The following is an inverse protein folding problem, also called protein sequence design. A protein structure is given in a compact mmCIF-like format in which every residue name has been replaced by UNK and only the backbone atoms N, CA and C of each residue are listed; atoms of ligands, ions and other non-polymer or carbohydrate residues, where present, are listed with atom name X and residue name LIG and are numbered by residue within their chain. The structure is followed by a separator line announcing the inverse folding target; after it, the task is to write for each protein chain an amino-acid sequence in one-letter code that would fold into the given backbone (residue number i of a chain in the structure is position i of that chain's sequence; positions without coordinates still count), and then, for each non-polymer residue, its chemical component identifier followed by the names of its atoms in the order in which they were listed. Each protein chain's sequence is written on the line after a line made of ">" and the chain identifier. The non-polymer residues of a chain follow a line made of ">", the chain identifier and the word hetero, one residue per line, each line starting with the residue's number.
data_IF_496893284597
#
_entry.id   IF_496893284597
#
_cell.length_a   1.000
_cell.length_b   1.000
_cell.length_c   1.000
_cell.angle_alpha   90.00
_cell.angle_beta   90.00
_cell.angle_gamma   90.00
#
_symmetry.space_group_name_H-M   'P 1'
#
loop_
_entity.id
_entity.type
_entity.pdbx_description
1 polymer ?
#
# COMPACT_ATOMS: atom_id res chain seq x y z
N UNK A 1 13.04 0.22 -41.13
CA UNK A 1 12.12 -0.77 -40.51
C UNK A 1 11.50 -0.30 -39.21
N UNK A 2 10.44 -0.29 -38.70
CA UNK A 2 9.84 0.71 -37.48
C UNK A 2 9.40 0.27 -36.40
N UNK A 3 9.29 1.09 -35.32
CA UNK A 3 8.49 0.37 -34.26
C UNK A 3 7.32 1.22 -34.06
N UNK A 4 6.10 0.24 -34.04
CA UNK A 4 4.87 0.32 -34.84
C UNK A 4 4.55 0.60 -33.34
N UNK A 5 3.47 2.20 -33.60
CA UNK A 5 1.86 2.49 -32.83
C UNK A 5 1.32 1.08 -32.97
N UNK A 6 0.16 0.97 -32.36
CA UNK A 6 -0.74 0.54 -32.37
C UNK A 6 -1.89 0.91 -31.58
N UNK A 7 -2.82 1.65 -31.96
CA UNK A 7 -4.22 1.88 -31.41
C UNK A 7 -5.04 0.41 -30.71
N UNK A 8 -5.37 0.59 -29.58
CA UNK A 8 -6.46 -0.58 -28.86
C UNK A 8 -7.85 -0.37 -29.44
N UNK A 9 -8.58 -1.71 -29.69
CA UNK A 9 -9.82 -1.10 -30.74
C UNK A 9 -10.79 -0.14 -29.87
N UNK A 10 -10.85 0.37 -30.66
CA UNK A 10 -11.16 1.89 -30.32
C UNK A 10 -10.27 3.27 -30.46
N UNK A 11 -9.15 2.94 -30.87
CA UNK A 11 -8.09 4.10 -31.34
C UNK A 11 -8.23 4.32 -32.74
N UNK A 12 -8.63 5.10 -33.78
CA UNK A 12 -8.21 5.69 -34.87
C UNK A 12 -7.15 6.58 -33.73
N UNK A 13 -5.93 6.96 -34.04
CA UNK A 13 -4.90 7.67 -33.98
C UNK A 13 -5.37 9.14 -34.08
N UNK A 14 -6.01 9.83 -33.00
CA UNK A 14 -7.08 10.76 -33.21
C UNK A 14 -5.87 11.94 -32.81
N UNK A 15 -6.62 13.44 -33.20
CA UNK A 15 -6.25 14.43 -32.68
C UNK A 15 -5.80 14.53 -31.30
N UNK A 16 -4.32 15.25 -31.20
CA UNK A 16 -4.08 15.24 -29.31
C UNK A 16 -4.81 15.51 -28.47
N UNK A 17 -6.07 15.38 -28.52
CA UNK A 17 -7.70 15.65 -27.42
C UNK A 17 -7.92 13.98 -27.00
N UNK A 18 -7.42 12.71 -28.09
CA UNK A 18 -7.86 11.57 -27.64
C UNK A 18 -6.68 10.78 -26.72
N UNK A 19 -5.58 11.49 -26.58
CA UNK A 19 -4.50 11.00 -25.84
C UNK A 19 -4.76 11.82 -24.54
N UNK A 20 -5.71 12.87 -24.56
CA UNK A 20 -5.54 13.24 -22.99
C UNK A 20 -7.05 12.33 -22.26
N UNK A 21 -7.79 11.76 -23.03
CA UNK A 21 -8.57 10.66 -22.29
C UNK A 21 -8.19 9.67 -21.86
N UNK A 22 -7.53 9.29 -23.02
CA UNK A 22 -6.46 7.70 -22.35
C UNK A 22 -5.56 8.30 -21.53
N UNK A 23 -4.82 9.52 -21.67
CA UNK A 23 -4.08 9.56 -20.16
C UNK A 23 -4.65 9.29 -19.19
N UNK A 24 -5.81 10.15 -18.90
CA UNK A 24 -6.43 10.00 -17.39
C UNK A 24 -6.63 8.59 -16.48
N UNK A 25 -6.46 7.50 -17.48
CA UNK A 25 -6.78 6.46 -16.42
C UNK A 25 -5.38 5.60 -16.62
N UNK A 26 -4.30 5.85 -17.89
CA UNK A 26 -3.67 4.98 -17.99
C UNK A 26 -2.08 5.38 -17.01
N UNK A 27 -0.93 4.43 -16.94
CA UNK A 27 0.10 5.00 -15.88
C UNK A 27 0.98 5.70 -17.17
N UNK A 28 1.69 6.92 -17.26
CA UNK A 28 2.36 7.90 -18.16
C UNK A 28 3.39 6.71 -19.08
N UNK A 29 4.27 5.99 -18.66
CA UNK A 29 4.90 5.10 -19.29
C UNK A 29 4.77 3.45 -18.49
N UNK A 30 4.66 2.38 -19.01
CA UNK A 30 4.64 1.03 -18.38
C UNK A 30 5.19 0.15 -19.69
N UNK A 31 6.63 -0.80 -19.16
CA UNK A 31 6.31 -2.00 -20.43
C UNK A 31 5.70 -3.36 -20.10
N UNK A 32 5.32 -3.97 -20.24
CA UNK A 32 4.35 -5.31 -20.03
C UNK A 32 4.94 -6.32 -19.30
N UNK A 33 6.16 -6.40 -19.32
CA UNK A 33 6.88 -7.35 -18.86
C UNK A 33 8.86 -7.10 -18.38
N UNK A 34 9.15 -7.55 -17.39
CA UNK A 34 10.31 -7.04 -17.35
C UNK A 34 11.69 -6.89 -18.49
N UNK A 35 11.38 -8.00 -19.33
CA UNK A 35 12.03 -8.32 -20.04
C UNK A 35 11.61 -7.71 -21.69
N UNK A 36 10.43 -6.73 -21.17
CA UNK A 36 10.10 -5.80 -22.85
C UNK A 36 10.51 -4.28 -23.06
N UNK A 37 11.80 -3.89 -24.24
CA UNK A 37 12.40 -3.35 -24.19
C UNK A 37 13.67 -3.02 -23.67
N UNK A 38 13.95 -3.85 -23.11
CA UNK A 38 14.97 -4.27 -22.25
C UNK A 38 16.29 -3.54 -23.06
N UNK A 39 17.52 -3.24 -22.54
CA UNK A 39 18.53 -2.62 -22.91
C UNK A 39 19.75 -3.70 -22.48
N UNK A 40 20.73 -3.99 -23.61
CA UNK A 40 21.62 -4.46 -23.01
C UNK A 40 22.99 -4.51 -24.40
N UNK A 41 24.18 -4.65 -24.07
CA UNK A 41 25.59 -4.32 -24.77
C UNK A 41 26.71 -5.58 -25.25
N UNK A 42 26.49 -5.56 -26.54
CA UNK A 42 27.17 -6.73 -27.14
C UNK A 42 27.76 -6.52 -28.07
N UNK A 43 28.65 -6.53 -28.57
CA UNK A 43 29.69 -6.43 -29.54
C UNK A 43 30.16 -5.41 -29.87
N UNK A 44 29.89 -4.08 -28.73
CA UNK A 44 30.52 -2.67 -28.92
C UNK A 44 29.25 -1.65 -29.06
N UNK A 45 28.11 -2.46 -29.26
CA UNK A 45 27.08 -1.75 -29.55
C UNK A 45 25.43 -2.36 -28.62
N UNK A 46 24.96 -0.84 -28.54
CA UNK A 46 23.84 -1.16 -27.58
C UNK A 46 22.51 -1.40 -28.35
N UNK A 47 21.61 -2.12 -27.95
CA UNK A 47 20.48 -2.79 -28.09
C UNK A 47 19.45 -2.23 -27.00
N UNK A 48 18.42 -2.11 -28.16
CA UNK A 48 16.87 -2.33 -27.10
C UNK A 48 16.19 -3.42 -27.45
N UNK A 49 15.39 -4.31 -26.84
CA UNK A 49 15.32 -5.38 -27.53
C UNK A 49 13.88 -5.47 -27.65
N UNK A 50 13.42 -6.77 -28.12
CA UNK A 50 11.83 -6.74 -28.02
C UNK A 50 11.01 -6.37 -27.28
N UNK A 51 10.03 -6.13 -27.87
CA UNK A 51 8.89 -5.92 -26.03
C UNK A 51 7.90 -4.84 -27.07
N UNK A 52 6.61 -4.88 -26.02
CA UNK A 52 5.67 -4.52 -25.82
C UNK A 52 5.93 -2.52 -24.91
N UNK A 53 5.49 -1.37 -24.80
CA UNK A 53 5.08 -0.69 -23.98
C UNK A 53 3.70 -0.18 -24.29
N UNK A 54 3.27 0.76 -22.99
CA UNK A 54 2.14 1.29 -22.96
C UNK A 54 2.60 2.99 -22.63
N UNK A 55 2.91 4.22 -23.64
CA UNK A 55 3.37 5.33 -23.45
C UNK A 55 2.58 6.23 -23.59
N UNK A 56 1.86 7.37 -22.59
CA UNK A 56 0.81 8.73 -22.82
C UNK A 56 -0.49 7.95 -24.00
N UNK A 57 -0.59 7.01 -23.13
CA UNK A 57 -1.92 6.42 -23.95
C UNK A 57 -1.65 5.70 -25.46
N UNK A 58 -0.24 5.43 -26.55
CA UNK A 58 -0.40 4.33 -26.85
C UNK A 58 0.58 3.60 -26.70
N UNK A 59 0.09 2.41 -27.30
CA UNK A 59 0.42 1.23 -27.42
C UNK A 59 1.71 1.22 -28.28
N UNK A 60 2.88 0.74 -27.93
CA UNK A 60 3.91 0.76 -28.77
C UNK A 60 4.69 -1.07 -28.83
N UNK A 61 4.73 -1.15 -30.11
CA UNK A 61 5.26 -2.63 -30.35
C UNK A 61 6.44 -2.23 -30.77
N UNK A 62 7.77 -3.32 -30.52
CA UNK A 62 9.07 -3.76 -31.39
C UNK A 62 9.22 -5.11 -31.33
N UNK A 63 9.21 -5.28 -32.73
CA UNK A 63 9.29 -6.76 -32.63
C UNK A 63 10.84 -7.13 -33.01
N UNK A 64 11.08 -6.15 -32.97
CA UNK A 64 12.83 -6.92 -32.96
C UNK A 64 14.18 -5.91 -32.40
N UNK A 65 15.05 -6.88 -32.39
CA UNK A 65 16.44 -5.62 -31.70
C UNK A 65 16.63 -4.46 -32.46
N UNK A 66 16.96 -3.92 -31.80
CA UNK A 66 17.19 -2.20 -32.98
C UNK A 66 18.13 -1.91 -32.24
N UNK A 67 19.43 -1.69 -32.81
CA UNK A 67 20.76 -0.88 -32.26
C UNK A 67 20.54 0.48 -32.30
N UNK A 68 21.19 0.96 -31.39
CA UNK A 68 21.05 2.60 -30.85
C UNK A 68 22.81 2.79 -30.64
N UNK A 69 22.67 3.96 -31.70
CA UNK A 69 23.96 4.79 -31.97
C UNK A 69 24.25 5.50 -30.64
N UNK A 70 25.74 4.93 -30.17
CA UNK A 70 26.51 5.39 -29.11
C UNK A 70 27.42 5.98 -29.02
N UNK A 71 27.78 7.75 -29.48
CA UNK A 71 28.94 7.99 -30.11
C UNK A 71 30.05 8.11 -28.80
N UNK A 72 30.95 7.22 -28.61
CA UNK A 72 32.47 6.64 -28.05
C UNK A 72 32.86 8.49 -27.25
N UNK A 73 33.39 8.43 -26.59
CA UNK A 73 34.00 9.65 -26.11
C UNK A 73 35.09 9.07 -26.34
N UNK A 74 36.10 10.39 -26.85
CA UNK A 74 37.11 9.87 -26.95
C UNK A 74 38.12 10.51 -25.31
N UNK A 75 37.71 10.77 -24.46
CA UNK A 75 38.17 10.38 -22.89
C UNK A 75 37.03 10.65 -22.27
N UNK A 76 36.98 10.14 -20.94
CA UNK A 76 36.59 10.28 -19.84
C UNK A 76 34.83 9.66 -19.72
N UNK A 77 33.88 9.84 -19.79
CA UNK A 77 32.31 9.34 -19.66
C UNK A 77 31.61 10.50 -20.21
N UNK A 78 30.68 9.30 -21.06
CA UNK A 78 29.19 10.64 -21.41
C UNK A 78 28.24 9.79 -21.12
N UNK A 79 27.01 10.94 -20.82
CA UNK A 79 25.96 10.18 -20.26
C UNK A 79 24.94 10.64 -21.35
N UNK A 80 24.00 9.49 -21.76
CA UNK A 80 23.01 9.30 -22.66
C UNK A 80 21.75 8.83 -21.83
N UNK A 81 19.79 9.89 -22.37
CA UNK A 81 19.08 9.31 -21.68
C UNK A 81 18.78 8.44 -23.10
N UNK A 82 18.26 7.07 -22.91
CA UNK A 82 17.59 6.10 -24.33
C UNK A 82 16.13 6.36 -23.92
N UNK A 83 15.26 6.98 -25.26
CA UNK A 83 14.29 7.39 -25.13
C UNK A 83 13.16 6.70 -26.07
N UNK A 84 12.67 6.51 -26.13
CA UNK A 84 11.54 6.18 -27.09
C UNK A 84 10.51 7.69 -27.26
N UNK A 85 10.72 8.23 -28.21
CA UNK A 85 10.01 9.15 -28.89
C UNK A 85 8.88 9.12 -29.74
N UNK A 86 7.91 9.40 -28.89
CA UNK A 86 6.67 9.41 -30.07
C UNK A 86 6.48 10.69 -30.48
N UNK A 87 6.27 11.15 -31.57
CA UNK A 87 6.34 12.27 -32.44
C UNK A 87 4.64 12.18 -33.14
N UNK A 88 3.25 12.41 -32.32
CA UNK A 88 2.26 12.45 -32.76
C UNK A 88 1.64 13.14 -34.75
N UNK A 89 2.95 13.71 -34.68
CA UNK A 89 3.06 14.64 -35.95
C UNK A 89 3.08 13.68 -37.66
N UNK A 90 3.61 12.85 -36.92
CA UNK A 90 4.27 11.44 -38.09
C UNK A 90 2.48 10.51 -38.23
N UNK A 91 2.78 9.63 -39.00
CA UNK A 91 2.19 8.33 -39.57
C UNK A 91 2.61 7.54 -38.53
N UNK A 92 1.60 6.40 -38.32
CA UNK A 92 1.97 5.67 -37.04
C UNK A 92 2.94 4.68 -37.32
N UNK A 93 3.49 4.28 -38.36
CA UNK A 93 4.42 3.99 -38.66
C UNK A 93 6.28 4.17 -38.23
N UNK A 94 5.98 5.63 -38.44
CA UNK A 94 7.03 6.61 -38.22
C UNK A 94 7.14 7.13 -37.00
N UNK A 95 5.73 7.06 -36.13
CA UNK A 95 5.40 8.03 -34.50
C UNK A 95 6.32 7.88 -33.90
N UNK A 96 6.93 6.21 -33.56
CA UNK A 96 8.31 5.88 -32.93
C UNK A 96 9.28 5.94 -33.03
N UNK A 97 10.24 6.86 -32.56
CA UNK A 97 11.37 6.74 -32.86
C UNK A 97 12.54 6.57 -31.89
N UNK A 98 13.55 5.48 -31.55
CA UNK A 98 14.23 5.44 -30.70
C UNK A 98 15.33 6.84 -30.73
N UNK A 99 15.65 7.66 -29.75
CA UNK A 99 16.57 8.79 -29.30
C UNK A 99 17.66 8.47 -28.38
N UNK A 100 18.86 8.95 -28.57
CA UNK A 100 19.88 8.97 -27.56
C UNK A 100 20.18 10.44 -27.27
N UNK A 101 19.85 10.85 -26.16
CA UNK A 101 19.29 12.12 -25.81
C UNK A 101 20.90 12.45 -25.15
N UNK A 102 21.91 12.95 -25.44
CA UNK A 102 23.29 13.16 -25.29
C UNK A 102 23.32 14.39 -24.20
N UNK A 103 24.46 14.00 -22.98
CA UNK A 103 24.49 15.22 -22.62
C UNK A 103 26.64 15.43 -22.43
N UNK A 104 27.60 16.39 -22.48
CA UNK A 104 28.46 16.60 -22.38
C UNK A 104 29.03 16.10 -20.51
N UNK A 105 28.03 16.21 -19.40
CA UNK A 105 28.45 15.89 -18.00
C UNK A 105 26.81 16.12 -17.60
N UNK A 106 26.55 15.06 -16.49
CA UNK A 106 25.32 14.90 -15.61
C UNK A 106 24.55 14.57 -16.42
N UNK A 107 22.80 14.65 -15.54
CA UNK A 107 21.61 14.41 -15.70
C UNK A 107 20.82 14.84 -17.16
N UNK A 108 20.42 13.67 -17.66
CA UNK A 108 19.29 14.36 -18.87
C UNK A 108 18.24 15.42 -18.92
N UNK A 109 18.52 16.38 -19.49
CA UNK A 109 17.63 17.87 -19.46
C UNK A 109 16.34 17.19 -19.73
N UNK A 110 15.41 17.23 -18.71
CA UNK A 110 14.05 17.50 -18.84
C UNK A 110 13.69 18.46 -19.30
N UNK A 111 12.71 18.31 -20.53
CA UNK A 111 12.05 19.26 -20.75
C UNK A 111 10.50 19.95 -19.96
N UNK A 112 10.45 20.97 -19.11
CA UNK A 112 9.52 21.36 -18.62
C UNK A 112 8.28 22.03 -19.23
N UNK A 113 8.51 22.48 -20.41
CA UNK A 113 7.37 23.53 -21.17
C UNK A 113 6.79 22.95 -22.39
N UNK A 114 5.38 23.26 -22.17
CA UNK A 114 4.66 22.79 -23.58
C UNK A 114 5.56 22.56 -25.10
N UNK A 115 6.04 23.36 -25.18
CA UNK A 115 7.03 23.79 -26.56
C UNK A 115 7.82 22.47 -26.83
N UNK A 116 7.50 21.58 -27.79
CA UNK A 116 8.94 20.53 -27.85
C UNK A 116 9.69 21.11 -28.37
N UNK A 117 11.08 20.12 -27.52
CA UNK A 117 12.43 20.70 -27.73
C UNK A 117 13.14 18.70 -28.34
N UNK A 118 13.85 19.18 -29.09
CA UNK A 118 14.25 17.53 -29.72
C UNK A 118 15.31 16.87 -29.34
N UNK A 119 16.16 18.13 -28.12
CA UNK A 119 17.61 18.03 -27.40
C UNK A 119 17.14 17.21 -25.92
N UNK A 120 15.83 17.32 -25.77
CA UNK A 120 15.84 17.38 -24.33
C UNK A 120 14.67 16.26 -24.00
N UNK A 121 14.30 16.08 -23.27
CA UNK A 121 13.53 14.37 -22.59
C UNK A 121 11.85 15.26 -22.49
N UNK A 122 11.46 15.21 -23.44
CA UNK A 122 9.76 16.08 -23.51
C UNK A 122 8.83 14.89 -22.29
N UNK A 123 8.25 14.84 -21.52
CA UNK A 123 7.68 14.51 -20.60
C UNK A 123 6.33 14.77 -20.22
N UNK A 124 5.73 16.52 -21.28
CA UNK A 124 4.44 16.46 -21.24
C UNK A 124 4.06 16.48 -22.94
N UNK A 125 3.36 15.27 -22.94
CA UNK A 125 2.68 14.67 -23.85
C UNK A 125 1.65 15.69 -24.48
N UNK A 126 1.82 16.19 -26.20
CA UNK A 126 1.62 16.97 -26.85
C UNK A 126 1.84 16.89 -28.75
N UNK A 127 2.64 17.54 -29.05
CA UNK A 127 3.18 16.63 -30.38
C UNK A 127 4.43 15.52 -30.16
N UNK A 128 5.14 16.04 -29.24
CA UNK A 128 6.19 15.05 -29.26
C UNK A 128 6.44 14.68 -27.64
N UNK A 129 6.46 13.05 -27.33
CA UNK A 129 6.49 12.82 -25.83
C UNK A 129 7.72 12.32 -26.20
N UNK A 130 8.51 11.59 -25.00
CA UNK A 130 9.55 10.45 -24.56
C UNK A 130 9.49 9.89 -23.10
N UNK A 131 9.17 8.82 -23.98
CA UNK A 131 9.06 7.72 -22.80
C UNK A 131 10.83 6.90 -22.58
N UNK A 132 11.11 7.53 -21.24
CA UNK A 132 12.33 7.12 -20.95
C UNK A 132 12.70 5.47 -20.71
N UNK A 133 13.47 4.79 -21.18
CA UNK A 133 13.89 3.45 -21.00
C UNK A 133 15.26 3.24 -20.32
N UNK A 134 15.94 4.23 -20.59
CA UNK A 134 17.50 4.15 -19.91
C UNK A 134 18.49 5.31 -19.90
N UNK A 135 19.13 5.08 -18.17
CA UNK A 135 20.69 6.29 -18.64
C UNK A 135 21.55 5.51 -18.70
N UNK A 136 22.07 5.56 -19.85
CA UNK A 136 23.39 4.92 -20.20
C UNK A 136 24.36 5.95 -19.91
N UNK A 137 25.84 5.35 -19.44
CA UNK A 137 27.10 6.07 -18.91
C UNK A 137 28.03 5.61 -19.96
N UNK A 138 28.34 5.62 -20.87
CA UNK A 138 29.45 5.23 -22.05
C UNK A 138 30.95 6.18 -21.33
N UNK A 139 31.57 4.85 -21.81
CA UNK A 139 33.13 5.37 -21.82
C UNK A 139 33.79 4.49 -22.94
N UNK A 140 35.17 4.51 -22.42
CA UNK A 140 36.16 4.26 -24.67
C UNK A 140 35.66 2.78 -24.42
N UNK A 141 36.06 2.23 -23.22
CA UNK A 141 36.14 0.86 -23.18
C UNK A 141 34.87 -0.22 -22.76
N UNK A 142 33.17 0.52 -21.99
CA UNK A 142 32.10 0.19 -22.33
C UNK A 142 31.03 0.75 -21.70
N UNK A 143 29.96 0.32 -21.27
CA UNK A 143 28.70 1.26 -21.14
C UNK A 143 28.24 0.56 -19.46
N UNK A 144 27.94 1.38 -19.12
CA UNK A 144 26.67 0.96 -17.96
C UNK A 144 25.65 1.83 -18.34
N UNK A 145 24.58 0.60 -17.70
CA UNK A 145 23.04 0.80 -18.24
C UNK A 145 22.16 0.56 -16.93
N UNK A 146 21.73 2.61 -16.37
CA UNK A 146 20.75 2.25 -15.72
C UNK A 146 19.25 1.98 -15.82
N UNK A 147 18.53 1.28 -15.72
CA UNK A 147 17.10 0.57 -15.86
C UNK A 147 16.48 1.14 -15.37
N UNK A 148 15.65 2.24 -15.99
CA UNK A 148 14.60 3.07 -15.74
C UNK A 148 12.41 2.80 -16.06
N UNK A 149 12.94 1.85 -16.57
CA UNK A 149 11.32 1.06 -17.11
C UNK A 149 10.46 0.77 -15.92
N UNK A 150 9.07 0.62 -15.84
CA UNK A 150 8.51 0.30 -15.15
C UNK A 150 7.59 -0.59 -15.53
N UNK A 151 7.17 -1.56 -14.81
CA UNK A 151 6.33 -2.49 -15.36
C UNK A 151 4.99 -3.03 -13.94
N UNK A 152 4.05 -3.69 -14.77
CA UNK A 152 3.49 -4.32 -13.59
C UNK A 152 2.14 -3.17 -12.84
N UNK A 153 2.19 -3.55 -11.73
CA UNK A 153 1.47 -2.32 -11.02
C UNK A 153 -0.62 -2.67 -11.08
N UNK A 154 -0.83 -4.05 -11.48
CA UNK A 154 -2.50 -4.24 -11.56
C UNK A 154 -2.66 -5.01 -10.40
N UNK A 155 -3.29 -3.72 -9.78
CA UNK A 155 -3.60 -4.27 -8.10
C UNK A 155 -2.33 -3.52 -7.28
N UNK A 156 -1.57 -3.16 -7.52
CA UNK A 156 -0.64 -2.78 -6.68
C UNK A 156 0.53 -1.65 -7.22
N UNK A 157 1.76 -1.65 -6.56
CA UNK A 157 2.98 -0.25 -6.71
C UNK A 157 3.37 -1.20 -8.80
N UNK A 158 4.11 -0.02 -9.53
CA UNK A 158 4.73 -0.38 -10.34
C UNK A 158 5.76 -0.70 -9.75
N UNK A 159 6.07 -1.87 -10.27
CA UNK A 159 7.83 -2.19 -10.21
C UNK A 159 8.72 -1.63 -11.18
N UNK A 160 9.61 -1.45 -10.78
CA UNK A 160 11.50 -1.13 -10.80
C UNK A 160 12.49 -1.80 -10.42
N UNK A 161 13.56 -1.74 -11.13
CA UNK A 161 15.06 -2.08 -10.60
C UNK A 161 15.63 -0.79 -9.69
N UNK A 162 16.03 -1.92 -8.74
CA UNK A 162 16.90 -0.85 -7.84
C UNK A 162 17.91 0.28 -8.51
N UNK A 163 18.19 0.35 -9.91
CA UNK A 163 18.53 1.57 -10.71
C UNK A 163 17.21 2.88 -10.34
N UNK A 164 15.91 2.40 -11.27
CA UNK A 164 14.84 3.48 -11.14
C UNK A 164 14.37 3.57 -9.59
N UNK A 165 14.69 2.48 -8.71
CA UNK A 165 14.54 3.13 -7.09
C UNK A 165 15.64 4.16 -6.64
N UNK A 166 16.78 3.95 -6.83
CA UNK A 166 17.71 4.93 -6.93
C UNK A 166 17.52 6.44 -7.61
N UNK A 167 17.01 6.27 -8.64
CA UNK A 167 16.52 7.79 -9.68
C UNK A 167 15.36 7.61 -9.55
N UNK A 168 14.49 8.09 -8.69
CA UNK A 168 12.91 8.04 -9.26
C UNK A 168 12.51 9.22 -9.83
N UNK A 169 13.06 10.34 -9.56
CA UNK A 169 12.61 11.96 -10.41
C UNK A 169 13.05 11.61 -12.24
N UNK A 170 13.50 10.24 -12.35
CA UNK A 170 13.55 10.17 -14.07
C UNK A 170 12.54 9.35 -14.54
N UNK A 171 11.94 8.94 -13.29
CA UNK A 171 10.67 7.81 -13.39
C UNK A 171 9.14 9.22 -14.30
N UNK A 172 8.87 8.94 -15.09
CA UNK A 172 7.62 9.79 -15.28
C UNK A 172 6.55 8.95 -15.12
N UNK A 173 5.83 9.50 -13.91
CA UNK A 173 5.06 8.94 -13.26
C UNK A 173 3.69 10.05 -12.52
N UNK A 174 2.53 9.68 -12.61
CA UNK A 174 1.45 10.78 -12.02
C UNK A 174 1.71 10.32 -10.51
N UNK A 175 1.42 11.94 -10.12
CA UNK A 175 1.35 12.06 -8.72
C UNK A 175 0.42 11.13 -7.88
N UNK A 176 0.57 10.74 -6.45
CA UNK A 176 -0.18 9.19 -5.81
C UNK A 176 0.43 8.03 -6.19
N UNK A 177 1.21 7.61 -7.59
CA UNK A 177 1.60 6.76 -7.90
C UNK A 177 3.10 5.96 -6.89
N UNK A 178 2.46 4.93 -6.21
CA UNK A 178 3.60 3.92 -5.55
C UNK A 178 4.48 3.10 -6.96
N UNK A 179 6.03 3.31 -6.61
CA UNK A 179 6.94 2.26 -7.37
C UNK A 179 7.33 1.28 -6.15
N UNK A 180 8.31 0.27 -6.17
CA UNK A 180 8.71 -0.60 -5.38
C UNK A 180 9.51 -1.71 -6.27
N UNK A 181 10.52 -2.06 -5.56
CA UNK A 181 11.64 -2.75 -6.14
C UNK A 181 10.75 -4.24 -6.47
N UNK A 182 11.31 -5.11 -7.53
CA UNK A 182 10.95 -6.43 -7.99
C UNK A 182 10.56 -7.51 -6.92
N UNK A 183 11.53 -7.24 -5.83
CA UNK A 183 11.13 -8.27 -4.50
C UNK A 183 10.34 -7.75 -3.11
N UNK A 184 9.67 -5.78 -3.52
CA UNK A 184 9.19 -5.40 -2.49
C UNK A 184 9.92 -4.87 -1.56
N UNK A 185 10.96 -5.20 -1.73
CA UNK A 185 12.60 -4.63 -0.61
C UNK A 185 12.25 -2.72 -0.13
N UNK A 186 11.96 -2.20 -1.17
CA UNK A 186 11.68 -0.40 -1.03
C UNK A 186 10.61 -0.20 -1.94
N UNK A 187 9.95 0.59 -1.22
CA UNK A 187 8.85 1.01 -2.42
C UNK A 187 9.12 3.23 -1.93
N UNK A 188 8.49 3.95 -3.00
CA UNK A 188 8.41 5.26 -2.91
C UNK A 188 7.27 5.55 -3.45
N UNK A 189 6.17 6.51 -3.29
CA UNK A 189 5.27 7.26 -3.73
C UNK A 189 5.95 8.48 -3.60
N UNK A 190 5.05 9.01 -5.36
CA UNK A 190 5.36 10.19 -5.45
C UNK A 190 3.96 11.21 -5.12
N UNK A 191 4.77 12.33 -3.62
CA UNK A 191 3.03 12.80 -3.86
C UNK A 191 2.49 13.96 -4.22
N UNK A 192 1.70 14.51 -3.96
CA UNK A 192 0.75 15.80 -4.55
C UNK A 192 1.82 16.70 -4.60
N UNK A 193 3.21 17.02 -3.85
CA UNK A 193 3.72 18.03 -4.50
C UNK A 193 4.88 17.72 -5.03
N UNK A 194 4.87 16.74 -5.82
CA UNK A 194 5.86 16.18 -6.89
C UNK A 194 7.05 15.87 -6.41
N UNK A 195 7.12 15.54 -5.21
CA UNK A 195 8.49 14.96 -4.25
C UNK A 195 7.58 13.25 -4.13
N UNK A 196 9.47 12.73 -4.38
CA UNK A 196 9.65 11.45 -3.85
C UNK A 196 9.48 10.90 -2.69
N UNK A 197 8.91 10.05 -1.90
CA UNK A 197 8.97 9.88 -0.51
C UNK A 197 8.77 8.34 -0.33
N UNK A 198 10.45 8.06 0.40
CA UNK A 198 10.17 6.89 1.11
C UNK A 198 8.95 6.35 1.95
N UNK A 199 8.22 5.30 1.18
CA UNK A 199 6.87 4.87 1.91
C UNK A 199 7.70 3.49 2.79
N UNK A 200 7.99 3.63 3.96
CA UNK A 200 8.97 2.71 4.61
C UNK A 200 7.97 1.15 4.60
N UNK A 201 8.91 0.81 3.35
CA UNK A 201 8.54 -0.74 3.21
C UNK A 201 8.86 -1.60 4.50
N UNK A 202 7.74 -1.82 5.08
CA UNK A 202 7.43 -3.69 4.90
C UNK A 202 5.78 -3.60 4.22
N UNK A 203 4.79 -3.50 3.29
CA UNK A 203 3.62 -3.01 3.09
C UNK A 203 2.67 -4.13 4.36
N UNK A 204 2.82 -3.00 5.25
CA UNK A 204 1.57 -2.88 6.55
C UNK A 204 1.93 -4.14 7.29
N UNK A 205 3.02 -4.48 7.64
CA UNK A 205 3.47 -5.96 8.61
C UNK A 205 2.26 -6.12 9.38
N UNK A 206 2.03 -7.15 10.06
CA UNK A 206 1.32 -7.49 11.31
C UNK A 206 1.83 -6.98 12.31
N UNK A 207 1.82 -5.78 13.02
CA UNK A 207 2.39 -5.69 14.08
C UNK A 207 1.69 -6.93 15.18
N UNK A 208 2.70 -7.34 16.43
CA UNK A 208 1.96 -7.99 17.43
C UNK A 208 2.09 -6.51 18.74
N UNK A 209 0.72 -6.91 19.35
CA UNK A 209 0.56 -5.92 20.51
C UNK A 209 0.02 -7.15 21.83
N UNK A 210 0.11 -6.53 22.86
CA UNK A 210 -0.45 -7.58 24.16
C UNK A 210 -1.87 -6.72 24.34
N UNK A 211 -2.71 -7.34 23.87
CA UNK A 211 -4.07 -6.70 24.45
C UNK A 211 -4.76 -6.72 26.31
N UNK A 212 -5.12 -6.11 26.84
CA UNK A 212 -5.42 -5.88 27.88
C UNK A 212 -6.61 -5.48 28.30
N UNK A 213 -7.59 -6.37 29.18
CA UNK A 213 -8.87 -5.47 29.43
C UNK A 213 -8.77 -5.40 30.75
N UNK A 214 -9.50 -3.98 31.00
CA UNK A 214 -9.74 -3.29 32.30
C UNK A 214 -11.29 -2.86 32.97
N UNK A 215 -11.62 -3.06 33.65
CA UNK A 215 -12.55 -3.31 34.59
C UNK A 215 -12.71 -1.47 35.46
N UNK A 216 -13.64 -1.34 35.81
CA UNK A 216 -14.01 0.15 35.88
C UNK A 216 -14.71 -0.08 37.34
N UNK A 217 -15.43 -0.24 37.78
CA UNK A 217 -15.65 -0.96 39.24
C UNK A 217 -17.28 -0.07 38.85
N UNK A 218 -17.48 0.56 39.53
CA UNK A 218 -18.58 2.06 39.43
C UNK A 218 -18.60 3.11 38.54
N UNK A 219 -17.41 3.13 38.36
CA UNK A 219 -16.74 4.67 37.56
C UNK A 219 -17.14 4.18 35.65
N UNK A 220 -17.43 5.23 35.50
CA UNK A 220 -17.65 5.20 33.98
C UNK A 220 -16.34 4.82 32.99
N UNK A 221 -16.29 4.16 32.50
CA UNK A 221 -15.49 3.94 30.91
C UNK A 221 -15.19 5.13 30.52
N UNK A 222 -13.97 5.55 30.71
CA UNK A 222 -13.13 6.22 29.38
C UNK A 222 -11.68 6.15 28.63
N UNK A 223 -11.81 6.22 27.54
CA UNK A 223 -11.06 5.55 27.12
C UNK A 223 -9.73 5.61 26.64
N UNK A 224 -9.09 6.89 27.83
CA UNK A 224 -7.61 7.45 27.28
C UNK A 224 -7.27 7.20 28.67
N UNK A 225 -7.69 6.86 29.73
CA UNK A 225 -6.46 6.46 31.24
C UNK A 225 -7.45 5.85 32.24
N UNK A 226 -6.89 5.50 33.57
CA UNK A 226 -7.68 5.30 34.80
C UNK A 226 -7.70 3.44 33.83
N UNK A 227 -8.63 2.91 34.90
CA UNK A 227 -9.59 1.46 34.91
C UNK A 227 -8.13 0.57 35.01
N UNK A 228 -9.16 -1.03 36.19
CA UNK A 228 -7.94 -1.40 36.84
C UNK A 228 -7.57 -2.86 35.56
N UNK A 229 -6.85 -3.41 35.24
CA UNK A 229 -5.88 -4.47 34.60
C UNK A 229 -6.86 -5.32 35.47
N UNK A 230 -7.65 -6.44 34.14
CA UNK A 230 -7.99 -7.42 34.77
C UNK A 230 -7.42 -8.70 34.61
N UNK A 231 -7.62 -9.56 35.74
CA UNK A 231 -6.45 -10.91 36.29
C UNK A 231 -7.44 -12.06 35.32
N UNK A 232 -6.52 -12.23 34.03
CA UNK A 232 -6.15 -13.85 33.02
C UNK A 232 -6.39 -14.95 34.00
N UNK A 233 -6.18 -15.17 35.32
CA UNK A 233 -5.67 -16.31 36.12
C UNK A 233 -4.96 -17.36 35.60
N UNK A 234 -4.55 -18.37 35.88
CA UNK A 234 -3.34 -19.56 35.76
C UNK A 234 -3.45 -19.97 34.23
N UNK A 235 -2.71 -19.49 33.50
CA UNK A 235 -2.48 -20.20 32.35
C UNK A 235 -3.04 -19.24 30.77
N UNK A 236 -3.55 -18.27 31.77
CA UNK A 236 -4.44 -16.91 30.91
C UNK A 236 -3.19 -16.52 29.64
N UNK A 237 -3.98 -16.29 28.58
CA UNK A 237 -3.41 -15.43 27.64
C UNK A 237 -4.05 -14.64 26.94
N UNK A 238 -3.55 -13.73 26.04
CA UNK A 238 -3.92 -12.54 25.51
C UNK A 238 -2.78 -12.34 24.41
N UNK A 239 -2.94 -12.68 22.98
CA UNK A 239 -2.43 -12.35 21.96
C UNK A 239 -3.45 -11.33 20.86
N UNK A 240 -2.44 -10.31 20.25
CA UNK A 240 -3.35 -9.76 19.41
C UNK A 240 -2.23 -9.30 18.18
N UNK A 241 -2.78 -8.97 16.87
CA UNK A 241 -1.44 -8.34 15.70
C UNK A 241 -2.42 -7.30 14.93
N UNK A 242 -2.20 -6.56 14.51
CA UNK A 242 -2.47 -5.39 13.67
C UNK A 242 -1.74 -5.18 12.66
N UNK A 243 -2.14 -4.44 11.58
CA UNK A 243 -1.81 -3.70 10.58
C UNK A 243 -2.35 -2.10 10.24
N UNK A 244 -1.76 -1.28 9.54
CA UNK A 244 -2.62 0.23 9.42
C UNK A 244 -2.64 0.13 8.06
N UNK A 245 -3.24 0.23 7.33
CA UNK A 245 -3.50 0.02 5.53
C UNK A 245 -4.31 1.97 5.15
N UNK A 246 -3.84 2.16 4.47
CA UNK A 246 -4.85 3.85 4.05
C UNK A 246 -5.30 4.27 5.30
N UNK A 247 -4.35 4.58 6.41
CA UNK A 247 -5.09 5.26 7.69
C UNK A 247 -6.45 4.64 8.65
N UNK A 248 -6.20 3.20 7.92
CA UNK A 248 -7.17 2.28 8.04
C UNK A 248 -6.45 0.97 9.63
N UNK A 249 -6.53 0.90 10.76
CA UNK A 249 -6.34 0.07 11.16
C UNK A 249 -6.79 -1.59 11.13
N UNK A 250 -6.57 -2.40 10.32
CA UNK A 250 -7.14 -4.17 10.58
C UNK A 250 -6.01 -4.59 11.79
N UNK A 251 -7.14 -5.44 12.36
CA UNK A 251 -6.46 -5.87 13.59
C UNK A 251 -7.36 -7.13 14.00
N UNK A 252 -6.69 -8.30 14.48
CA UNK A 252 -7.43 -9.67 15.41
C UNK A 252 -7.04 -9.18 17.03
N UNK A 253 -7.75 -9.38 17.77
CA UNK A 253 -7.54 -10.23 18.68
C UNK A 253 -8.11 -11.39 19.65
N UNK A 254 -7.41 -12.12 20.62
CA UNK A 254 -7.68 -13.22 21.00
C UNK A 254 -7.41 -13.09 22.07
N UNK A 255 -8.45 -13.07 23.23
CA UNK A 255 -8.20 -13.61 25.02
C UNK A 255 -9.08 -15.03 25.38
N UNK A 256 -7.87 -15.25 26.18
CA UNK A 256 -8.81 -16.50 27.01
C UNK A 256 -8.01 -17.09 28.17
N UNK A 257 -9.11 -16.83 29.17
CA UNK A 257 -8.76 -17.31 30.32
C UNK A 257 -8.31 -18.49 30.92
N UNK A 258 -7.17 -18.32 31.60
CA UNK A 258 -6.43 -19.04 31.80
C UNK A 258 -7.68 -20.36 33.24
N UNK A 259 -7.49 -21.71 32.99
CA UNK A 259 -8.36 -22.58 33.32
C UNK A 259 -9.09 -22.57 35.00
N UNK A 260 -7.77 -21.81 36.14
CA UNK A 260 -8.12 -21.22 37.35
C UNK A 260 -8.09 -19.99 37.50
N UNK A 261 -9.05 -19.32 38.49
CA UNK A 261 -8.24 -17.80 39.04
C UNK A 261 -8.48 -16.39 38.51
N UNK A 262 -9.56 -16.83 37.05
CA UNK A 262 -9.42 -15.54 36.01
C UNK A 262 -10.98 -14.30 36.67
N UNK A 263 -10.42 -13.45 37.07
CA UNK A 263 -11.44 -12.55 37.44
C UNK A 263 -11.25 -11.33 36.57
N UNK A 264 -12.33 -11.00 36.05
CA UNK A 264 -12.43 -9.78 35.39
C UNK A 264 -13.36 -8.55 36.00
N UNK A 265 -13.18 -8.94 37.33
CA UNK A 265 -13.28 -7.88 38.56
C UNK A 265 -15.01 -7.00 38.27
N UNK A 266 -15.08 -5.90 38.59
CA UNK A 266 -16.82 -5.59 38.97
C UNK A 266 -16.38 -4.60 37.80
N UNK A 267 -17.81 -4.52 37.61
CA UNK A 267 -18.56 -3.41 36.46
C UNK A 267 -18.26 -3.27 35.12
N UNK A 268 -18.05 -2.74 34.16
CA UNK A 268 -17.97 -2.58 32.45
C UNK A 268 -16.53 -3.09 32.37
N UNK A 269 -16.06 -3.70 31.14
CA UNK A 269 -14.54 -3.68 31.26
C UNK A 269 -14.93 -3.44 29.50
N UNK A 270 -13.46 -2.65 29.58
CA UNK A 270 -12.70 -2.57 28.27
C UNK A 270 -11.57 -3.12 27.37
N UNK A 271 -11.44 -3.28 26.28
CA UNK A 271 -10.01 -3.62 25.63
C UNK A 271 -9.03 -2.35 25.09
N UNK A 272 -8.10 -2.44 25.59
CA UNK A 272 -6.59 -1.74 25.50
C UNK A 272 -7.09 -1.79 23.97
N UNK A 273 -6.63 -0.45 23.04
CA UNK A 273 -6.61 -0.36 21.67
C UNK A 273 -4.80 -0.66 21.49
N UNK A 274 -4.44 -0.90 19.81
CA UNK A 274 -2.97 -0.43 19.86
C UNK A 274 -2.65 0.72 19.55
N UNK A 275 -3.39 1.28 18.47
CA UNK A 275 -3.59 2.49 18.33
C UNK A 275 -4.66 3.44 18.73
N UNK A 276 -4.62 4.86 19.03
CA UNK A 276 -5.77 5.73 19.60
C UNK A 276 -7.05 5.79 17.89
N UNK A 277 -8.25 5.43 17.90
CA UNK A 277 -9.18 5.74 16.53
C UNK A 277 -8.47 7.60 17.01
N UNK A 278 -8.97 7.55 15.28
CA UNK A 278 -8.62 9.07 14.75
C UNK A 278 -9.85 10.27 15.28
N UNK A 279 -9.26 11.19 15.63
CA UNK A 279 -10.13 12.19 16.05
C UNK A 279 -11.50 12.27 15.01
N UNK A 280 -10.98 12.91 14.16
CA UNK A 280 -12.05 13.16 13.23
C UNK A 280 -13.14 12.37 12.51
N UNK A 281 -12.85 11.19 12.79
CA UNK A 281 -14.05 10.09 12.46
C UNK A 281 -15.10 10.08 13.73
N UNK A 282 -16.65 9.51 13.38
CA UNK A 282 -17.56 9.60 14.05
C UNK A 282 -16.92 7.88 14.83
N UNK A 283 -17.71 7.38 15.49
CA UNK A 283 -17.78 5.83 16.55
C UNK A 283 -17.84 5.19 15.27
N UNK A 284 -17.08 3.77 15.81
CA UNK A 284 -17.26 2.65 14.67
C UNK A 284 -17.45 1.56 15.54
N UNK A 285 -17.70 0.52 15.08
CA UNK A 285 -18.35 -1.04 15.68
C UNK A 285 -17.56 -1.93 14.89
N UNK A 286 -16.79 -2.56 15.08
CA UNK A 286 -15.65 -4.13 15.61
C UNK A 286 -16.50 -5.05 15.52
N UNK A 287 -16.41 -5.91 14.66
CA UNK A 287 -17.17 -7.54 14.98
C UNK A 287 -16.45 -8.23 16.34
N UNK A 288 -17.24 -9.19 17.19
CA UNK A 288 -16.01 -9.90 18.00
C UNK A 288 -17.06 -11.08 18.26
N UNK A 289 -16.43 -11.97 18.82
CA UNK A 289 -17.19 -13.24 19.55
C UNK A 289 -17.11 -13.64 21.08
N UNK A 290 -18.10 -14.14 22.09
CA UNK A 290 -17.63 -14.08 22.96
C UNK A 290 -18.08 -15.50 23.50
N UNK A 291 -17.26 -16.55 23.93
CA UNK A 291 -17.33 -17.99 24.30
C UNK A 291 -17.05 -18.55 25.51
N UNK A 292 -17.86 -18.99 26.31
CA UNK A 292 -17.95 -19.42 28.17
C UNK A 292 -17.93 -20.68 27.71
N UNK A 293 -17.14 -21.28 28.25
CA UNK A 293 -16.50 -22.73 28.70
C UNK A 293 -17.12 -23.03 30.18
N UNK A 294 -17.72 -22.79 30.81
CA UNK A 294 -17.73 -23.67 31.97
C UNK A 294 -17.23 -23.12 33.25
N UNK A 295 -16.66 -21.87 33.45
CA UNK A 295 -16.90 -21.22 34.36
C UNK A 295 -17.83 -20.99 35.85
N UNK A 296 -18.27 -22.22 35.54
CA UNK A 296 -19.63 -22.26 36.71
C UNK A 296 -20.66 -21.97 36.21
N UNK A 297 -21.93 -22.10 36.69
CA UNK A 297 -23.29 -21.93 35.89
C UNK A 297 -23.66 -22.68 34.89
N UNK A 298 -24.32 -22.12 34.08
CA UNK A 298 -25.51 -23.29 33.13
C UNK A 298 -24.78 -23.02 32.09
N UNK A 299 -24.14 -23.87 30.94
CA UNK A 299 -24.20 -24.53 30.47
C UNK A 299 -22.96 -23.67 29.72
N UNK A 300 -22.55 -23.78 28.33
CA UNK A 300 -21.05 -23.44 27.18
C UNK A 300 -22.31 -22.70 26.75
N UNK A 301 -21.89 -21.00 26.28
CA UNK A 301 -22.26 -20.69 25.18
C UNK A 301 -21.35 -19.65 24.65
N UNK A 302 -22.19 -19.22 22.81
CA UNK A 302 -21.49 -18.76 22.12
C UNK A 302 -22.09 -17.43 21.71
N UNK A 303 -21.97 -16.66 22.33
CA UNK A 303 -22.53 -14.73 21.56
C UNK A 303 -21.68 -14.36 20.77
N UNK A 304 -22.44 -13.72 20.01
CA UNK A 304 -21.94 -12.47 19.63
C UNK A 304 -21.37 -11.51 20.35
N UNK A 305 -20.25 -10.73 19.72
CA UNK A 305 -19.72 -9.35 20.82
C UNK A 305 -19.70 -8.18 19.48
N UNK A 306 -19.74 -7.35 20.04
CA UNK A 306 -19.39 -6.12 19.27
C UNK A 306 -17.97 -5.37 20.69
N UNK A 307 -17.11 -3.99 19.45
CA UNK A 307 -16.33 -3.56 20.05
C UNK A 307 -16.68 -2.09 19.51
N UNK A 308 -16.75 -1.35 20.45
CA UNK A 308 -17.16 0.17 19.93
C UNK A 308 -16.44 1.19 20.53
N UNK A 309 -15.40 1.67 19.34
CA UNK A 309 -14.22 2.16 19.00
C UNK A 309 -14.85 3.61 19.00
N UNK A 310 -14.27 4.35 20.09
CA UNK A 310 -14.92 5.74 19.61
C UNK A 310 -13.72 6.59 19.17
N UNK A 311 -14.23 7.60 19.14
CA UNK A 311 -13.31 8.98 18.33
C UNK A 311 -12.38 9.37 19.73
N UNK A 312 -10.88 8.91 19.46
CA UNK A 312 -9.60 9.98 19.98
C UNK A 312 -9.72 8.74 21.09
N UNK A 313 -10.13 8.00 21.17
CA UNK A 313 -10.34 6.66 22.31
C UNK A 313 -9.06 5.59 21.78
N UNK A 314 -8.08 5.05 23.20
CA UNK A 314 -7.37 4.59 23.33
C UNK A 314 -8.00 2.63 23.51
N UNK A 315 -8.72 2.88 23.82
CA UNK A 315 -10.16 1.94 24.34
C UNK A 315 -10.95 1.27 23.44
N UNK A 316 -11.62 0.29 23.57
CA UNK A 316 -12.71 -0.18 22.53
C UNK A 316 -13.57 -0.73 24.10
N UNK A 317 -15.01 0.31 24.01
CA UNK A 317 -16.19 -0.92 24.80
C UNK A 317 -16.44 -2.05 24.14
N UNK A 318 -16.43 -3.24 25.03
CA UNK A 318 -17.26 -4.38 24.62
C UNK A 318 -18.42 -4.35 25.11
N UNK A 319 -19.26 -4.93 23.74
CA UNK A 319 -20.81 -4.98 23.81
C UNK A 319 -21.41 -7.03 23.54
N UNK A 320 -22.28 -7.19 24.76
CA UNK A 320 -22.45 -8.73 24.10
C UNK A 320 -24.14 -8.90 24.12
N UNK A 321 -24.67 -9.80 23.83
CA UNK A 321 -25.77 -10.17 24.40
C UNK A 321 -26.14 -10.15 25.65
N UNK A 322 -27.13 -9.60 26.50
CA UNK A 322 -27.41 -9.42 28.19
C UNK A 322 -27.88 -10.80 28.63
N UNK A 323 -27.91 -11.68 28.13
CA UNK A 323 -28.73 -12.58 28.13
C UNK A 323 -28.73 -14.08 27.11
N UNK A 324 -29.40 -15.14 26.93
CA UNK A 324 -29.30 -15.84 26.39
C UNK A 324 -30.88 -15.93 25.54
N UNK A 325 -30.92 -16.06 24.25
CA UNK A 325 -32.09 -15.22 24.09
C UNK A 325 -32.60 -14.20 23.77
N UNK A 326 -31.91 -12.94 24.21
CA UNK A 326 -31.78 -11.52 24.02
C UNK A 326 -30.61 -11.50 22.26
N UNK A 327 -31.38 -10.76 21.55
CA UNK A 327 -30.57 -10.15 20.47
C UNK A 327 -29.98 -8.95 20.82
N UNK A 328 -30.36 -8.10 21.62
CA UNK A 328 -30.09 -6.86 21.94
C UNK A 328 -29.01 -6.68 22.49
N UNK A 329 -27.70 -6.04 22.27
CA UNK A 329 -26.75 -5.25 22.78
C UNK A 329 -26.69 -4.90 24.01
N UNK A 330 -25.75 -4.86 25.20
CA UNK A 330 -25.51 -4.31 26.15
C UNK A 330 -23.64 -3.92 26.49
N UNK A 331 -23.73 -3.41 27.48
CA UNK A 331 -22.31 -3.25 27.92
C UNK A 331 -21.81 -4.43 28.70
N UNK A 332 -20.64 -5.01 27.82
CA UNK A 332 -19.96 -6.11 29.10
C UNK A 332 -19.74 -5.43 30.28
N UNK A 333 -20.11 -6.69 31.30
CA UNK A 333 -19.87 -6.49 32.52
C UNK A 333 -19.35 -7.22 33.40
N UNK A 334 -18.29 -7.45 33.83
CA UNK A 334 -17.86 -8.04 34.90
C UNK A 334 -18.70 -9.08 35.72
N UNK A 335 -19.08 -8.04 37.10
CA UNK A 335 -19.87 -8.69 38.14
C UNK A 335 -20.61 -7.33 38.32
N UNK A 336 -21.58 -7.59 39.64
CA UNK A 336 -22.16 -6.23 39.84
C UNK A 336 -21.16 -5.84 41.29
N UNK A 337 -20.39 -7.16 41.94
CA UNK A 337 -19.41 -7.34 42.54
C UNK A 337 -18.13 -7.95 42.72
N UNK A 338 -16.97 -7.74 42.94
CA UNK A 338 -15.80 -8.55 42.57
C UNK A 338 -16.22 -10.09 42.88
N UNK A 339 -15.92 -11.00 42.08
CA UNK A 339 -16.05 -12.52 42.20
C UNK A 339 -17.57 -13.03 42.42
N UNK A 340 -18.65 -12.27 42.41
CA UNK A 340 -20.27 -12.63 42.35
C UNK A 340 -20.19 -13.27 41.12
N UNK A 341 -20.87 -14.43 41.51
CA UNK A 341 -21.46 -15.06 40.39
C UNK A 341 -23.05 -14.85 39.94
N UNK A 342 -23.17 -14.70 38.78
CA UNK A 342 -25.03 -14.67 38.07
C UNK A 342 -25.09 -13.19 38.53
N UNK A 343 -24.50 -12.06 38.23
CA UNK A 343 -24.85 -10.68 38.27
C UNK A 343 -24.06 -9.75 37.12
N UNK A 344 -22.96 -10.60 35.81
CA UNK A 344 -22.71 -9.99 35.09
C UNK A 344 -23.61 -9.99 33.50
N UNK A 345 -22.81 -9.31 32.78
CA UNK A 345 -23.52 -9.14 31.54
C UNK A 345 -22.23 -9.77 30.39
N UNK A 346 -22.87 -10.43 29.97
CA UNK A 346 -23.69 -11.36 29.66
C UNK A 346 -23.99 -12.21 31.18
N UNK A 347 -25.30 -12.59 31.59
CA UNK A 347 -26.01 -13.37 32.63
C UNK A 347 -25.72 -14.67 32.13
N UNK A 348 -25.34 -15.17 33.51
CA UNK A 348 -24.83 -16.94 33.75
C UNK A 348 -25.27 -17.21 34.76
N UNK A 349 -26.37 -18.06 34.79
CA UNK A 349 -26.96 -18.57 36.33
C UNK A 349 -25.75 -19.40 37.15
N UNK A 350 -25.50 -18.69 38.34
CA UNK A 350 -24.65 -19.11 39.33
C UNK A 350 -23.06 -19.72 38.76
N UNK A 351 -22.58 -18.45 36.98
CA UNK A 351 -22.00 -18.52 36.84
C UNK A 351 -20.99 -17.13 36.62
N UNK A 352 -19.89 -16.84 36.26
CA UNK A 352 -18.77 -16.01 36.07
C UNK A 352 -19.00 -15.78 34.90
N UNK A 353 -18.97 -14.50 34.26
CA UNK A 353 -18.96 -14.02 32.93
C UNK A 353 -17.37 -13.94 32.22
N UNK A 354 -16.66 -14.38 32.47
CA UNK A 354 -16.01 -15.32 31.89
C UNK A 354 -15.50 -16.28 30.79
N UNK A 355 -14.58 -16.04 29.73
CA UNK A 355 -14.81 -16.04 28.32
C UNK A 355 -13.84 -16.23 27.69
N UNK A 356 -13.62 -16.99 26.60
CA UNK A 356 -12.47 -16.57 25.22
C UNK A 356 -13.44 -15.17 24.66
N UNK A 357 -12.92 -14.43 24.37
CA UNK A 357 -12.99 -13.14 23.75
C UNK A 357 -12.22 -13.23 22.30
N UNK A 358 -12.98 -12.98 20.77
CA UNK A 358 -12.09 -12.57 19.98
C UNK A 358 -13.19 -10.86 19.07
N UNK A 359 -12.29 -10.44 18.79
CA UNK A 359 -12.47 -9.50 17.61
C UNK A 359 -11.97 -9.02 16.70
N UNK A 360 -12.41 -8.69 15.24
CA UNK A 360 -12.02 -8.05 14.18
C UNK A 360 -11.74 -6.91 14.57
N UNK A 361 -10.93 -6.05 14.52
CA UNK A 361 -11.03 -4.58 14.89
C UNK A 361 -10.75 -3.78 13.54
N UNK A 362 -11.55 -2.67 12.84
CA UNK A 362 -11.52 -2.14 11.82
C UNK A 362 -12.04 -0.82 12.56
N UNK A 363 -10.74 0.10 12.40
CA UNK A 363 -11.08 1.69 12.90
C UNK A 363 -10.27 2.66 11.58
N UNK A 364 -10.41 4.03 11.71
CA UNK A 364 -9.56 4.66 11.07
C UNK A 364 -8.59 5.16 12.70
N UNK A 365 -7.13 5.67 12.08
CA UNK A 365 -6.39 6.21 13.07
C UNK A 365 -5.65 7.44 12.20
N UNK A 366 -4.69 8.28 13.24
CA UNK A 366 -3.98 9.15 12.40
C UNK A 366 -2.56 8.74 12.62
N UNK A 367 -1.86 8.75 11.41
CA UNK A 367 -0.89 7.96 10.70
C UNK A 367 0.18 9.46 10.14
#
# INVERSE_FOLDING_TARGET
>A
MTITALGTQNTEIGPPQWADMAQALAPRFVVDSPDDLHLSWWNGQLYIHTGHAIAAGTRISNSWNKPVDLAPPSSGSRTYAIVLRIDWSKPADEAVTIKALRRSSGMPVINATATPKTDQINRIPGVIYDALLARVVRTAGGVTIHDLRCWGGEGGPLRVTADGMAEPHLLDLRKGTFISTDRGDMTKRLDDDGVWRDVLTESNPWRTWNPRLRYYKSATPNGVSGGHLVGLGNGGTASARYRVVDGVLDGFVHIRPGATGATLGQGPVTLDLPLPCANWQEDTWSQGHFYNFGYGGDGDFDWHAELLVKAGWRRGLIWVNPIMGDARMEPYRAADTSGQKGTGKPYIAGGYTVGVMTFNLRYPVDV
#
